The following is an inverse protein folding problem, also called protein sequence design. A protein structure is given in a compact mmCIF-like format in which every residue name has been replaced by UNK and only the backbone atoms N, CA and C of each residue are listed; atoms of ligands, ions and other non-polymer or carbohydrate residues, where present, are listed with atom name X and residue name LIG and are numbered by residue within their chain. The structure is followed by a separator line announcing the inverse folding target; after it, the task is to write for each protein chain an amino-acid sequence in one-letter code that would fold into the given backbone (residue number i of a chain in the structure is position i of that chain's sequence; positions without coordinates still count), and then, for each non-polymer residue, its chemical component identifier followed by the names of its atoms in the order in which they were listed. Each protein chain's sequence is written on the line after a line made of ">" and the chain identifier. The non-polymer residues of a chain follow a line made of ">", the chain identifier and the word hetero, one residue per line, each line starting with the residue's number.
data_IF_721587993460
#
_entry.id   IF_721587993460
#
_cell.length_a   1.000
_cell.length_b   1.000
_cell.length_c   1.000
_cell.angle_alpha   90.00
_cell.angle_beta   90.00
_cell.angle_gamma   90.00
#
_symmetry.space_group_name_H-M   'P 1'
#
loop_
_entity.id
_entity.type
_entity.pdbx_description
1 polymer ?
#
# COMPACT_ATOMS: atom_id res chain seq x y z
N UNK A 1 -3.93 -3.54 -16.15
CA UNK A 1 -4.61 -3.51 -15.10
C UNK A 1 -3.81 -2.99 -13.56
N UNK A 2 -3.36 -4.05 -12.92
CA UNK A 2 -2.44 -4.33 -11.98
C UNK A 2 -1.40 -3.51 -12.13
N UNK A 3 -0.62 -3.43 -13.50
CA UNK A 3 0.41 -2.90 -13.75
C UNK A 3 0.33 -1.36 -13.73
N UNK A 4 -0.78 -0.90 -13.41
CA UNK A 4 -0.96 0.62 -13.04
C UNK A 4 -1.07 0.90 -11.71
N UNK A 5 -0.79 0.05 -10.77
CA UNK A 5 -0.48 0.09 -9.46
C UNK A 5 1.25 -0.32 -8.67
N UNK A 6 1.68 -1.30 -9.72
CA UNK A 6 2.94 -1.35 -9.38
C UNK A 6 3.25 -2.97 -10.22
N UNK A 7 4.17 -4.09 -9.68
CA UNK A 7 4.77 -4.83 -10.76
C UNK A 7 3.47 -6.35 -9.63
N UNK A 8 2.90 -6.74 -10.67
CA UNK A 8 1.97 -7.78 -10.49
C UNK A 8 3.28 -8.80 -10.17
N UNK A 9 2.78 -9.99 -8.99
CA UNK A 9 3.71 -10.92 -8.61
C UNK A 9 2.88 -12.36 -8.46
N UNK A 10 1.26 -12.13 -8.27
CA UNK A 10 0.59 -13.52 -8.46
C UNK A 10 -0.58 -13.30 -8.26
N UNK A 11 -1.28 -13.74 -9.51
CA UNK A 11 -2.87 -13.79 -9.12
C UNK A 11 -3.55 -15.38 -8.17
N UNK A 12 -4.74 -14.38 -7.54
CA UNK A 12 -5.33 -15.92 -6.61
C UNK A 12 -5.75 -17.01 -7.84
N UNK A 13 -6.25 -18.14 -7.35
CA UNK A 13 -6.86 -19.34 -8.20
C UNK A 13 -7.63 -18.75 -9.41
N UNK A 14 -8.50 -18.28 -8.81
CA UNK A 14 -10.10 -18.11 -9.47
C UNK A 14 -9.95 -17.12 -10.51
N UNK A 15 -8.86 -16.04 -10.37
CA UNK A 15 -8.74 -14.79 -11.48
C UNK A 15 -7.32 -15.76 -12.04
N UNK A 16 -6.57 -16.15 -11.74
CA UNK A 16 -5.75 -17.10 -12.93
C UNK A 16 -6.52 -18.12 -13.74
N UNK A 17 -7.65 -18.65 -13.37
CA UNK A 17 -8.42 -19.49 -14.05
C UNK A 17 -8.83 -18.79 -14.97
N UNK A 18 -9.51 -17.77 -14.54
CA UNK A 18 -10.53 -17.14 -15.76
C UNK A 18 -9.63 -15.97 -16.73
N UNK A 19 -8.79 -15.30 -16.18
CA UNK A 19 -7.47 -14.80 -17.01
C UNK A 19 -7.10 -16.03 -17.90
N UNK A 20 -6.45 -17.16 -17.89
CA UNK A 20 -6.41 -18.01 -19.00
C UNK A 20 -7.29 -18.88 -19.73
N UNK A 21 -8.29 -19.19 -18.53
CA UNK A 21 -9.27 -20.08 -20.02
C UNK A 21 -10.32 -18.95 -20.60
N UNK A 22 -10.71 -17.86 -20.09
CA UNK A 22 -11.61 -17.19 -20.89
C UNK A 22 -13.00 -17.18 -20.50
N UNK A 23 -13.42 -18.06 -19.66
CA UNK A 23 -14.57 -18.89 -19.07
C UNK A 23 -14.97 -18.36 -17.85
N UNK A 24 -15.75 -17.92 -17.52
CA UNK A 24 -16.33 -17.28 -16.50
C UNK A 24 -16.53 -15.98 -16.06
N UNK A 25 -17.07 -15.55 -15.00
CA UNK A 25 -17.14 -14.11 -14.25
C UNK A 25 -16.77 -13.89 -13.10
N UNK A 26 -15.93 -12.81 -12.94
CA UNK A 26 -15.46 -12.36 -11.57
C UNK A 26 -16.24 -10.96 -11.36
N UNK A 27 -16.74 -10.85 -10.32
CA UNK A 27 -17.12 -9.50 -9.53
C UNK A 27 -15.74 -8.71 -9.55
N UNK A 28 -14.81 -9.61 -8.82
CA UNK A 28 -13.37 -8.43 -8.65
C UNK A 28 -11.86 -9.60 -8.82
N UNK A 29 -10.77 -9.12 -9.25
CA UNK A 29 -9.64 -9.55 -9.43
C UNK A 29 -8.45 -9.48 -7.90
N UNK A 30 -8.13 -10.09 -7.49
CA UNK A 30 -7.36 -10.42 -6.20
C UNK A 30 -5.74 -10.41 -7.08
N UNK A 31 -4.66 -9.67 -6.84
CA UNK A 31 -3.17 -9.77 -7.21
C UNK A 31 -2.46 -9.18 -6.18
N UNK A 32 -1.88 -9.78 -6.00
CA UNK A 32 -0.70 -9.79 -5.25
C UNK A 32 0.64 -9.02 -5.98
N UNK A 33 0.94 -7.29 -5.89
CA UNK A 33 1.27 -6.58 -6.22
C UNK A 33 2.62 -5.60 -5.62
N UNK A 34 3.94 -6.08 -5.94
CA UNK A 34 5.13 -5.26 -5.90
C UNK A 34 5.08 -4.23 -5.99
N UNK A 35 4.57 -2.93 -4.42
CA UNK A 35 4.49 -1.83 -4.59
C UNK A 35 5.55 -0.92 -3.84
N UNK A 36 5.93 0.60 -4.93
CA UNK A 36 6.63 1.41 -4.32
C UNK A 36 6.16 2.00 -3.73
N UNK A 37 6.57 2.27 -2.28
CA UNK A 37 6.64 3.04 -1.04
C UNK A 37 6.23 4.31 -1.02
N UNK A 38 7.12 5.06 -1.78
CA UNK A 38 7.05 6.40 -2.16
C UNK A 38 6.23 6.78 -3.00
N UNK A 39 5.05 6.04 -3.34
CA UNK A 39 3.82 6.21 -4.21
C UNK A 39 2.64 6.57 -3.39
N UNK A 40 1.38 6.73 -3.55
CA UNK A 40 0.24 6.97 -3.07
C UNK A 40 -0.33 5.92 -3.39
N UNK A 41 -1.13 5.24 -2.58
CA UNK A 41 -2.11 3.96 -3.07
C UNK A 41 -3.22 4.59 -3.54
N UNK A 42 -3.56 3.97 -4.72
CA UNK A 42 -4.63 4.68 -5.25
C UNK A 42 -6.09 3.68 -5.03
N UNK A 43 -7.19 4.18 -4.99
CA UNK A 43 -8.23 3.79 -4.88
C UNK A 43 -9.39 3.75 -5.76
N UNK A 44 -8.88 4.20 -7.08
CA UNK A 44 -9.44 3.46 -8.47
C UNK A 44 -7.84 3.28 -9.14
N UNK A 45 -8.68 3.08 -10.23
CA UNK A 45 -7.82 3.00 -11.34
C UNK A 45 -8.52 3.02 -13.05
N UNK A 46 -8.34 3.85 -14.05
CA UNK A 46 -9.06 4.16 -15.41
C UNK A 46 -8.72 2.89 -16.37
N UNK A 47 -9.42 2.10 -17.16
CA UNK A 47 -9.28 0.98 -18.13
C UNK A 47 -9.94 1.95 -19.37
N UNK A 48 -8.97 1.94 -19.96
CA UNK A 48 -9.27 2.36 -21.91
C UNK A 48 -9.28 1.35 -22.72
N UNK A 49 -10.53 1.11 -23.25
CA UNK A 49 -10.80 0.34 -24.28
C UNK A 49 -10.69 1.14 -25.39
N UNK A 50 -9.37 0.63 -26.17
CA UNK A 50 -8.88 1.76 -27.54
C UNK A 50 -9.26 0.85 -28.32
N UNK A 51 -9.32 0.90 -29.60
CA UNK A 51 -9.48 0.19 -31.09
C UNK A 51 -8.02 -0.28 -31.39
N UNK A 52 -7.97 -0.87 -32.77
CA UNK A 52 -6.40 -1.09 -33.18
C UNK A 52 -5.95 0.22 -33.73
N UNK A 53 -6.66 1.12 -34.04
CA UNK A 53 -6.02 2.62 -34.27
C UNK A 53 -5.97 3.42 -33.11
N UNK A 54 -6.10 3.08 -31.87
CA UNK A 54 -5.58 3.67 -30.78
C UNK A 54 -6.92 4.45 -30.42
N UNK A 55 -7.40 4.68 -31.26
CA UNK A 55 -8.98 5.57 -30.74
C UNK A 55 -9.66 4.68 -29.22
N UNK A 56 -9.66 5.92 -27.93
CA UNK A 56 -10.41 5.42 -27.17
C UNK A 56 -12.13 5.32 -27.71
N UNK A 57 -12.99 4.11 -27.37
CA UNK A 57 -14.16 3.73 -27.56
C UNK A 57 -14.98 3.06 -26.05
N UNK A 58 -14.42 3.51 -24.94
CA UNK A 58 -14.75 3.55 -23.78
C UNK A 58 -13.82 3.59 -22.48
N UNK A 59 -13.93 4.37 -21.30
CA UNK A 59 -13.50 4.33 -20.10
C UNK A 59 -13.73 3.59 -19.08
N UNK A 60 -13.67 2.40 -18.74
CA UNK A 60 -14.40 2.22 -17.15
C UNK A 60 -13.18 2.72 -16.28
N UNK A 61 -13.96 3.10 -14.78
CA UNK A 61 -13.30 3.01 -13.79
C UNK A 61 -13.17 1.97 -12.89
N UNK A 62 -12.57 1.33 -12.13
CA UNK A 62 -12.79 -0.16 -11.30
C UNK A 62 -11.79 0.58 -9.76
N UNK A 63 -12.59 0.00 -8.90
CA UNK A 63 -12.17 0.52 -7.58
C UNK A 63 -11.32 -0.34 -7.12
N UNK A 64 -10.15 -0.21 -6.30
CA UNK A 64 -8.66 -0.84 -5.26
C UNK A 64 -9.49 -0.64 -4.23
N UNK A 65 -9.05 -2.13 -3.54
CA UNK A 65 -9.69 -2.36 -2.35
C UNK A 65 -7.90 -3.23 -1.90
N UNK A 66 -7.69 -2.79 -0.78
CA UNK A 66 -6.30 -3.43 -0.32
C UNK A 66 -6.57 -4.18 1.51
N UNK A 67 -6.52 -5.55 0.96
CA UNK A 67 -6.89 -6.27 2.36
C UNK A 67 -5.86 -5.98 3.92
N UNK A 68 -4.94 -5.21 3.47
CA UNK A 68 -4.17 -4.32 4.36
C UNK A 68 -3.71 -2.95 3.63
N UNK A 69 -3.62 -2.08 4.55
CA UNK A 69 -2.58 -0.61 4.37
C UNK A 69 -1.21 -0.78 5.32
N UNK A 70 -0.35 -0.60 5.09
CA UNK A 70 0.75 -0.53 5.60
C UNK A 70 0.53 0.70 5.86
N UNK A 71 1.92 1.00 7.64
CA UNK A 71 2.45 2.39 7.38
C UNK A 71 3.24 2.42 6.49
N UNK A 72 3.61 3.65 5.92
CA UNK A 72 4.50 4.52 5.07
C UNK A 72 5.36 5.46 6.13
N UNK A 73 6.45 5.46 5.80
CA UNK A 73 7.59 6.31 6.35
C UNK A 73 7.57 7.91 5.27
N UNK A 74 7.17 8.84 5.39
CA UNK A 74 7.52 10.01 4.37
C UNK A 74 9.29 10.08 4.21
N UNK A 75 9.97 9.62 5.33
CA UNK A 75 11.54 10.13 4.82
C UNK A 75 12.03 8.89 4.34
N UNK A 76 11.90 7.96 5.13
CA UNK A 76 12.88 6.54 4.04
C UNK A 76 12.11 5.92 2.96
N UNK A 77 10.80 6.46 2.61
CA UNK A 77 9.87 5.85 1.59
C UNK A 77 9.53 4.31 1.53
N UNK A 78 9.84 3.32 3.01
CA UNK A 78 9.34 2.01 2.92
C UNK A 78 8.46 2.24 3.96
N UNK A 79 7.37 0.63 3.79
CA UNK A 79 6.85 0.18 4.55
C UNK A 79 7.37 -0.90 6.20
N UNK A 80 6.11 -0.36 6.98
CA UNK A 80 6.74 -0.95 8.36
C UNK A 80 6.82 0.11 9.60
N UNK A 81 7.13 1.17 9.38
CA UNK A 81 7.20 2.23 10.53
C UNK A 81 6.53 3.30 10.01
N UNK A 82 6.15 4.49 10.76
CA UNK A 82 5.72 5.69 10.82
C UNK A 82 6.79 6.99 10.70
N UNK A 83 6.41 7.92 10.51
CA UNK A 83 8.18 9.32 11.20
C UNK A 83 8.13 9.71 11.93
N UNK A 84 7.50 8.80 13.19
CA UNK A 84 7.52 9.16 14.58
C UNK A 84 8.56 8.18 14.94
N UNK A 85 8.87 7.04 14.48
CA UNK A 85 9.17 6.03 14.79
C UNK A 85 10.02 5.43 14.09
N UNK A 86 10.66 6.85 12.62
CA UNK A 86 11.81 6.23 11.95
C UNK A 86 12.73 6.61 12.77
N UNK A 87 13.92 5.85 12.51
CA UNK A 87 15.44 5.66 13.08
C UNK A 87 16.35 6.90 12.67
N UNK A 88 16.19 6.88 11.60
CA UNK A 88 17.35 7.93 10.81
C UNK A 88 16.25 8.90 10.60
N UNK A 89 15.25 9.45 11.26
CA UNK A 89 14.60 11.25 11.32
C UNK A 89 15.13 11.93 11.98
N UNK A 90 15.90 12.91 10.99
CA UNK A 90 16.67 14.23 11.39
C UNK A 90 15.21 14.95 12.79
N UNK A 91 16.09 14.52 14.08
CA UNK A 91 15.49 14.80 15.12
C UNK A 91 15.73 16.24 15.51
N UNK A 92 15.36 17.05 15.77
CA UNK A 92 15.73 18.03 17.08
C UNK A 92 16.27 17.71 17.96
N UNK A 93 17.16 18.70 18.94
CA UNK A 93 17.33 18.31 20.43
C UNK A 93 16.36 18.31 21.43
N UNK A 94 14.92 19.15 21.06
CA UNK A 94 14.07 19.06 21.83
C UNK A 94 13.35 18.08 21.72
N UNK A 95 12.84 17.52 20.39
CA UNK A 95 12.42 16.65 20.15
C UNK A 95 12.92 14.80 20.56
N UNK A 96 14.46 14.55 20.94
CA UNK A 96 15.02 13.71 21.39
C UNK A 96 14.63 13.57 22.67
N UNK A 97 14.72 14.96 23.35
CA UNK A 97 14.74 14.93 25.28
C UNK A 97 13.45 14.45 25.03
N UNK A 98 12.40 14.88 24.60
CA UNK A 98 10.93 14.07 24.79
C UNK A 98 10.61 13.19 24.30
N UNK A 99 11.31 12.52 23.39
CA UNK A 99 10.76 10.61 23.40
C UNK A 99 11.56 9.75 24.78
N UNK A 100 12.87 10.42 25.16
CA UNK A 100 13.49 9.77 26.54
C UNK A 100 12.63 9.81 27.52
N UNK A 101 11.61 10.99 27.75
CA UNK A 101 10.91 11.44 29.01
C UNK A 101 9.76 10.44 28.86
N UNK A 102 9.27 10.14 27.67
CA UNK A 102 8.47 9.61 27.12
C UNK A 102 8.30 8.43 27.48
N UNK A 103 8.91 7.71 26.85
CA UNK A 103 9.79 6.26 27.25
C UNK A 103 10.20 5.71 28.57
N UNK A 104 10.63 6.54 29.20
CA UNK A 104 10.98 6.44 30.77
C UNK A 104 9.50 6.21 31.96
N UNK A 105 9.01 7.53 31.06
CA UNK A 105 7.97 7.35 31.77
C UNK A 105 6.63 6.36 31.76
N UNK A 106 6.30 5.75 30.67
CA UNK A 106 5.65 4.20 29.95
C UNK A 106 6.16 3.31 30.77
N UNK A 107 7.76 2.86 31.00
CA UNK A 107 8.31 2.21 31.63
C UNK A 107 8.19 2.00 33.10
N UNK A 108 8.33 3.80 33.62
CA UNK A 108 8.03 4.13 35.09
C UNK A 108 6.34 3.33 35.50
N UNK A 109 5.40 3.82 34.91
CA UNK A 109 4.48 3.00 35.22
C UNK A 109 3.95 1.15 34.88
N UNK A 110 4.80 0.76 33.77
CA UNK A 110 4.58 -0.98 34.27
C UNK A 110 5.41 -1.33 35.32
N UNK A 111 6.20 -0.74 36.12
CA UNK A 111 7.22 -0.75 36.92
C UNK A 111 6.11 -0.85 38.22
N UNK A 112 5.15 0.04 38.57
CA UNK A 112 4.64 0.58 39.55
C UNK A 112 3.18 -0.67 39.30
N UNK A 113 2.84 -1.27 38.36
CA UNK A 113 2.22 -2.22 38.35
C UNK A 113 1.73 -3.27 38.47
N UNK A 114 3.27 -3.99 39.21
CA UNK A 114 3.97 -5.17 39.41
C UNK A 114 4.29 -5.41 40.88
#
# INVERSE_FOLDING_TARGET
>A
MASSLGTPIVMDNMTAHICQHGVGRLDYARVLVEFNAAKKLKESISIQHTDKEQNVKGTKEVKVEYDWKPMVCTHCKVFGHCDEKCYIWPRTVEEEAARKNGEANEQGKIREII
#
